data_IF_586026759187
#
_entry.id   IF_586026759187
#
_cell.length_a   1.000
_cell.length_b   1.000
_cell.length_c   1.000
_cell.angle_alpha   90.00
_cell.angle_beta   90.00
_cell.angle_gamma   90.00
#
_symmetry.space_group_name_H-M   'P 1'
#
loop_
_entity.id
_entity.type
_entity.pdbx_description
1 polymer ?
#
# COMPACT_ATOMS: atom_id res chain seq x y z
N UNK A 1 -18.97 -17.62 10.89
CA UNK A 1 -18.88 -16.28 12.07
C UNK A 1 -17.10 -15.88 11.58
N UNK A 2 -17.31 -14.52 11.47
CA UNK A 2 -16.04 -13.62 11.26
C UNK A 2 -15.20 -13.57 12.59
N UNK A 3 -13.91 -14.05 12.68
CA UNK A 3 -13.43 -13.73 14.05
C UNK A 3 -12.88 -12.44 14.02
N UNK A 4 -13.45 -11.38 14.45
CA UNK A 4 -13.46 -10.05 14.85
C UNK A 4 -13.97 -9.45 16.05
N UNK A 5 -14.67 -10.24 16.25
CA UNK A 5 -15.63 -9.30 17.76
C UNK A 5 -15.25 -9.51 19.17
N UNK A 6 -14.33 -9.43 19.68
CA UNK A 6 -14.23 -9.07 21.03
C UNK A 6 -14.17 -7.25 21.60
N UNK A 7 -14.14 -6.70 21.12
CA UNK A 7 -13.83 -4.99 20.59
C UNK A 7 -15.10 -4.40 19.86
N UNK A 8 -15.79 -3.79 20.63
CA UNK A 8 -17.20 -2.64 19.55
C UNK A 8 -16.28 -1.61 18.81
N UNK A 9 -15.20 -0.88 19.45
CA UNK A 9 -14.40 -0.04 19.10
C UNK A 9 -13.09 0.11 19.43
N UNK A 10 -12.02 0.82 19.23
CA UNK A 10 -10.85 0.88 19.04
C UNK A 10 -10.25 1.55 20.11
N UNK A 11 -11.60 2.13 20.84
CA UNK A 11 -11.45 3.08 22.47
C UNK A 11 -11.33 1.72 23.62
N UNK A 12 -11.85 0.13 23.00
CA UNK A 12 -11.68 -0.81 24.33
C UNK A 12 -10.58 -1.72 23.98
N UNK A 13 -10.11 -1.23 23.27
CA UNK A 13 -8.16 -1.94 23.32
C UNK A 13 -7.70 -1.98 24.59
N UNK A 14 -7.06 -2.60 24.64
CA UNK A 14 -5.92 -2.93 26.24
C UNK A 14 -5.08 -2.03 25.78
N UNK A 15 -4.36 -1.41 27.46
CA UNK A 15 -3.60 -0.37 26.95
C UNK A 15 -1.56 -1.32 26.70
N UNK A 16 -1.75 -2.39 26.94
CA UNK A 16 -0.98 -3.04 26.35
C UNK A 16 -0.71 -2.88 24.98
N UNK A 17 -1.71 -3.36 24.10
CA UNK A 17 -2.08 -3.25 22.86
C UNK A 17 -1.63 -1.81 21.80
N UNK A 18 -2.49 -0.62 22.91
CA UNK A 18 -2.32 1.07 22.66
C UNK A 18 -0.49 1.00 22.54
N UNK A 19 0.23 0.39 23.75
CA UNK A 19 1.46 0.85 23.94
C UNK A 19 2.64 0.16 23.18
N UNK A 20 2.44 -1.02 22.53
CA UNK A 20 2.86 -1.79 21.91
C UNK A 20 2.91 -1.08 20.30
N UNK A 21 1.89 -0.71 19.79
CA UNK A 21 1.36 0.59 18.20
C UNK A 21 2.38 1.37 18.61
N UNK A 22 1.96 2.06 19.82
CA UNK A 22 3.23 3.34 19.70
C UNK A 22 4.48 3.21 19.93
N UNK A 23 5.20 1.78 20.79
CA UNK A 23 6.33 2.15 20.54
C UNK A 23 6.88 1.34 19.02
N UNK A 24 6.14 0.37 17.99
CA UNK A 24 6.53 -0.19 16.61
C UNK A 24 5.60 0.42 15.67
N UNK A 25 5.74 1.51 15.40
CA UNK A 25 4.61 2.20 14.45
C UNK A 25 5.26 1.51 12.93
N UNK A 26 6.26 1.19 13.06
CA UNK A 26 7.15 0.26 11.40
C UNK A 26 6.63 -1.17 11.38
N UNK A 27 6.31 -1.81 10.27
CA UNK A 27 5.84 -2.96 9.78
C UNK A 27 7.42 -3.44 9.84
N UNK A 28 7.86 -4.88 10.04
CA UNK A 28 8.93 -5.52 9.80
C UNK A 28 9.11 -6.07 8.41
N UNK A 29 8.22 -6.18 7.45
CA UNK A 29 8.22 -6.48 5.93
C UNK A 29 7.74 -5.82 5.14
N UNK A 30 8.75 -5.33 4.46
CA UNK A 30 8.25 -4.30 3.32
C UNK A 30 7.41 -4.36 2.18
N UNK A 31 6.54 -3.69 1.56
CA UNK A 31 5.80 -4.08 0.41
C UNK A 31 6.37 -4.28 -0.65
N UNK A 32 6.30 -5.01 -1.53
CA UNK A 32 7.12 -5.09 -2.96
C UNK A 32 5.89 -4.76 -4.09
N UNK A 33 6.60 -4.00 -5.03
CA UNK A 33 5.88 -4.03 -6.06
C UNK A 33 5.37 -5.12 -6.86
N UNK A 34 4.39 -5.58 -7.41
CA UNK A 34 3.66 -6.22 -8.52
C UNK A 34 5.15 -6.62 -9.20
N UNK A 35 5.17 -8.33 -9.74
CA UNK A 35 6.35 -8.43 -10.40
C UNK A 35 7.76 -8.20 -10.03
N UNK A 36 8.25 -7.57 -9.01
CA UNK A 36 9.21 -7.24 -7.87
C UNK A 36 10.22 -6.41 -8.72
N UNK A 37 9.46 -5.73 -9.83
CA UNK A 37 10.08 -4.83 -10.20
C UNK A 37 9.68 -3.53 -10.59
N UNK A 38 9.85 -2.07 -11.11
CA UNK A 38 9.64 -0.85 -11.91
C UNK A 38 8.55 -1.33 -13.09
N UNK A 39 7.95 -0.76 -13.31
CA UNK A 39 6.78 -0.99 -14.37
C UNK A 39 7.50 0.11 -15.41
N UNK A 40 7.90 1.57 -15.15
CA UNK A 40 8.74 2.60 -15.81
C UNK A 40 10.07 2.63 -15.49
N UNK A 41 11.31 2.87 -16.17
CA UNK A 41 12.06 2.95 -15.40
C UNK A 41 12.85 4.54 -16.46
N UNK A 42 13.28 5.41 -16.10
CA UNK A 42 14.00 6.78 -16.51
C UNK A 42 15.21 6.58 -16.18
N UNK A 43 16.62 6.16 -16.90
CA UNK A 43 17.87 6.16 -16.62
C UNK A 43 18.96 7.45 -16.83
N UNK A 44 18.31 8.41 -17.99
CA UNK A 44 18.80 9.24 -19.16
C UNK A 44 18.20 10.35 -18.59
N UNK A 45 19.30 11.53 -18.64
CA UNK A 45 18.84 13.14 -18.53
C UNK A 45 18.14 12.94 -16.87
N UNK A 46 18.73 12.40 -15.72
CA UNK A 46 18.93 13.05 -14.83
C UNK A 46 16.65 13.36 -14.02
N UNK A 47 16.23 13.29 -14.78
CA UNK A 47 14.56 14.33 -14.70
C UNK A 47 14.44 13.08 -13.59
N UNK A 48 13.74 13.94 -12.24
CA UNK A 48 13.13 13.14 -11.77
C UNK A 48 11.02 13.23 -12.54
N UNK A 49 10.57 12.34 -12.45
CA UNK A 49 9.18 11.97 -12.67
C UNK A 49 8.14 12.60 -11.57
N UNK A 50 7.49 13.52 -11.69
CA UNK A 50 6.74 14.59 -10.25
C UNK A 50 5.68 13.90 -10.43
N UNK A 51 4.68 13.48 -11.66
CA UNK A 51 3.31 13.60 -11.56
C UNK A 51 2.96 12.38 -11.85
N UNK A 52 1.87 11.60 -11.66
CA UNK A 52 1.13 10.33 -12.57
C UNK A 52 -0.15 10.61 -12.68
N UNK A 53 -0.95 9.84 -13.66
CA UNK A 53 -2.25 10.03 -13.95
C UNK A 53 -2.18 8.78 -14.97
N UNK A 54 -3.71 8.22 -14.30
CA UNK A 54 -3.79 6.79 -15.31
C UNK A 54 -5.16 6.72 -15.39
N UNK A 55 -5.42 6.32 -16.55
CA UNK A 55 -6.84 6.23 -17.12
C UNK A 55 -6.91 4.65 -17.43
N UNK A 56 -7.91 3.96 -16.80
CA UNK A 56 -8.21 2.55 -17.33
C UNK A 56 -9.14 2.97 -18.90
N UNK A 57 -8.80 2.13 -19.84
CA UNK A 57 -9.21 2.24 -21.18
C UNK A 57 -10.28 0.99 -21.56
N UNK A 58 -10.98 1.06 -22.20
CA UNK A 58 -11.21 -0.08 -22.79
C UNK A 58 -10.92 0.60 -24.24
N UNK A 59 -10.06 -0.52 -24.73
CA UNK A 59 -9.32 -0.22 -26.39
C UNK A 59 -10.42 -1.18 -27.15
N UNK A 60 -10.07 -1.38 -28.58
CA UNK A 60 -10.99 -2.48 -29.62
C UNK A 60 -9.98 -3.67 -29.45
N UNK A 61 -8.63 -3.55 -29.35
CA UNK A 61 -7.73 -4.93 -28.63
C UNK A 61 -7.68 -5.37 -27.54
N UNK A 62 -8.48 -4.90 -26.47
CA UNK A 62 -8.58 -5.03 -25.03
C UNK A 62 -8.18 -3.32 -24.00
N UNK A 63 -8.16 -4.13 -22.58
CA UNK A 63 -7.83 -3.40 -21.18
C UNK A 63 -6.65 -2.77 -21.55
N UNK A 64 -6.08 -1.52 -21.34
CA UNK A 64 -5.09 -0.77 -21.22
C UNK A 64 -4.98 -0.25 -19.86
N UNK A 65 -4.00 -0.92 -19.32
CA UNK A 65 -4.07 -0.10 -17.31
C UNK A 65 -2.60 0.81 -17.35
#
# INVERSE_FOLDING_TARGET
KINGGQFSSSKEYPDEVLRFVRSHPLMFQPVQPVHRRPILLDTEGGRKLTQLAVDRVEAEDGHYN
#
